data_IF_769003546880
#
_entry.id   IF_769003546880
#
_cell.length_a   1.000
_cell.length_b   1.000
_cell.length_c   1.000
_cell.angle_alpha   90.00
_cell.angle_beta   90.00
_cell.angle_gamma   90.00
#
_symmetry.space_group_name_H-M   'P 1'
#
loop_
_entity.id
_entity.type
_entity.pdbx_description
1 polymer ?
#
# COMPACT_ATOMS: atom_id res chain seq x y z
N UNK A 1 -22.50 8.63 13.81
CA UNK A 1 -21.21 8.78 13.16
C UNK A 1 -20.12 7.45 13.35
N UNK A 2 -20.29 6.93 11.99
CA UNK A 2 -19.43 5.26 12.07
C UNK A 2 -18.27 5.46 12.43
N UNK A 3 -17.72 4.40 12.96
CA UNK A 3 -15.98 4.56 12.80
C UNK A 3 -15.20 4.29 11.33
N UNK A 4 -14.43 5.73 11.53
CA UNK A 4 -13.29 5.38 9.92
C UNK A 4 -12.66 4.48 9.68
N UNK A 5 -12.82 3.37 8.71
CA UNK A 5 -12.30 2.37 8.20
C UNK A 5 -10.83 2.83 8.00
N UNK A 6 -10.15 1.71 8.26
CA UNK A 6 -8.97 1.73 7.49
C UNK A 6 -8.72 0.68 6.48
N UNK A 7 -8.56 0.91 5.15
CA UNK A 7 -8.37 -0.12 4.05
C UNK A 7 -6.97 0.42 3.86
N UNK A 8 -6.41 -1.28 3.64
CA UNK A 8 -5.48 -1.28 3.40
C UNK A 8 -5.27 -2.21 1.30
N UNK A 9 -4.28 -1.65 0.70
CA UNK A 9 -4.24 -2.14 -0.59
C UNK A 9 -2.64 -2.46 -0.61
N UNK A 10 -2.37 -4.03 -1.07
CA UNK A 10 -0.75 -4.79 -1.04
C UNK A 10 -0.63 -3.74 -2.84
N UNK A 11 1.26 -3.37 -3.00
CA UNK A 11 1.28 -2.83 -3.69
C UNK A 11 2.78 -3.20 -4.33
N UNK A 12 3.01 -3.59 -4.82
CA UNK A 12 4.34 -4.43 -5.95
C UNK A 12 4.44 -3.44 -7.10
N UNK A 13 3.51 -2.21 -7.33
CA UNK A 13 3.54 -1.50 -8.81
C UNK A 13 3.36 -2.03 -10.21
N UNK A 14 3.32 -3.63 -9.88
CA UNK A 14 2.63 -4.76 -11.01
C UNK A 14 1.01 -4.02 -11.35
N UNK A 15 0.47 -4.25 -12.79
CA UNK A 15 -0.46 -4.39 -13.60
C UNK A 15 -1.33 -4.31 -12.52
N UNK A 16 -1.85 -5.80 -12.09
CA UNK A 16 -2.22 -6.55 -11.35
C UNK A 16 -2.69 -5.54 -9.79
N UNK A 17 -1.81 -4.95 -9.21
CA UNK A 17 -1.95 -4.35 -8.11
C UNK A 17 -2.09 -2.59 -8.09
N UNK A 18 -2.25 -2.22 -9.85
CA UNK A 18 -3.12 -1.06 -9.69
C UNK A 18 -4.08 -1.00 -9.80
N UNK A 19 -4.44 -2.22 -10.81
CA UNK A 19 -5.78 -2.21 -11.29
C UNK A 19 -6.55 -2.54 -9.76
N UNK A 20 -6.32 -3.15 -8.55
CA UNK A 20 -6.80 -3.87 -7.03
C UNK A 20 -6.79 -2.12 -6.55
N UNK A 21 -5.93 -1.44 -6.54
CA UNK A 21 -5.87 -0.09 -6.50
C UNK A 21 -7.21 0.91 -6.64
N UNK A 22 -6.76 0.59 -8.31
CA UNK A 22 -8.50 1.26 -8.72
C UNK A 22 -9.70 1.00 -8.32
N UNK A 23 -9.72 0.04 -8.18
CA UNK A 23 -11.17 -1.32 -7.80
C UNK A 23 -11.28 -0.94 -6.52
N UNK A 24 -10.49 -0.57 -5.26
CA UNK A 24 -10.81 0.06 -4.41
C UNK A 24 -11.14 0.98 -4.15
N UNK A 25 -10.64 2.02 -4.56
CA UNK A 25 -10.56 3.82 -5.12
C UNK A 25 -12.19 3.49 -5.26
N UNK A 26 -12.76 2.79 -6.49
CA UNK A 26 -14.03 3.29 -7.21
C UNK A 26 -15.05 2.63 -6.27
N UNK A 27 -14.81 1.47 -5.48
CA UNK A 27 -15.82 0.35 -5.21
C UNK A 27 -15.93 0.49 -3.81
N UNK A 28 -15.14 0.82 -2.74
CA UNK A 28 -14.78 0.55 -1.37
C UNK A 28 -14.77 1.85 -0.94
N UNK A 29 -13.91 2.56 -0.92
CA UNK A 29 -13.79 3.99 -0.37
C UNK A 29 -14.69 4.65 -0.22
N UNK A 30 -15.18 5.95 1.16
CA UNK A 30 -15.65 6.49 1.14
C UNK A 30 -15.24 7.72 1.74
N UNK A 31 -15.70 8.89 2.16
CA UNK A 31 -15.41 9.61 2.91
C UNK A 31 -14.91 9.82 4.13
N UNK A 32 -14.17 10.04 4.98
CA UNK A 32 -13.56 9.40 5.94
C UNK A 32 -12.79 8.22 6.30
N UNK A 33 -13.07 7.79 5.26
CA UNK A 33 -12.07 6.40 5.41
C UNK A 33 -10.77 7.25 5.42
N UNK A 34 -9.48 6.25 5.88
CA UNK A 34 -8.08 6.25 5.32
C UNK A 34 -7.91 4.66 4.63
N UNK A 35 -7.21 5.23 3.41
CA UNK A 35 -6.78 3.91 2.23
C UNK A 35 -5.13 4.30 2.95
N UNK A 36 -4.75 3.01 2.97
CA UNK A 36 -3.37 2.83 3.28
C UNK A 36 -2.54 1.61 2.51
N UNK A 37 -1.95 2.31 1.58
CA UNK A 37 -0.89 1.55 0.70
C UNK A 37 0.33 1.04 1.22
N UNK A 38 0.20 -0.64 1.34
CA UNK A 38 1.01 -1.41 1.85
C UNK A 38 2.04 -1.85 0.96
N UNK A 39 3.67 -1.55 1.04
CA UNK A 39 4.42 -2.02 -0.18
C UNK A 39 5.29 -2.96 0.62
N UNK A 40 5.61 -4.14 0.31
CA UNK A 40 6.77 -5.09 0.87
C UNK A 40 7.79 -5.51 0.44
N UNK A 41 8.93 -4.65 0.76
CA UNK A 41 10.35 -4.92 0.13
C UNK A 41 11.05 -5.81 0.34
N UNK A 42 11.85 -6.57 -0.66
CA UNK A 42 12.55 -8.20 -0.39
C UNK A 42 13.59 -7.78 0.72
N UNK A 43 13.73 -8.85 1.77
CA UNK A 43 14.29 -8.47 2.94
C UNK A 43 16.31 -8.36 2.26
N UNK A 44 16.57 -8.48 1.12
CA UNK A 44 17.98 -7.69 0.70
C UNK A 44 18.12 -6.87 -0.07
N UNK A 45 16.98 -5.99 0.55
CA UNK A 45 16.95 -4.33 -0.40
C UNK A 45 18.07 -3.59 0.63
N UNK A 46 19.13 -3.35 0.32
CA UNK A 46 19.95 -2.25 1.66
C UNK A 46 19.26 -0.91 1.17
N UNK A 47 18.64 -0.13 2.51
CA UNK A 47 18.17 0.95 2.21
C UNK A 47 18.14 1.52 3.78
N UNK A 48 19.14 2.86 3.81
CA UNK A 48 18.95 3.53 5.27
C UNK A 48 18.08 3.65 6.26
N UNK A 49 16.76 3.23 6.10
CA UNK A 49 15.37 3.16 7.18
C UNK A 49 15.50 1.51 7.33
N UNK A 50 15.59 0.55 6.20
CA UNK A 50 15.60 -0.78 6.33
C UNK A 50 16.39 -1.23 8.28
N UNK A 51 17.49 -0.51 8.34
CA UNK A 51 17.91 -0.84 9.80
C UNK A 51 17.27 -0.36 10.98
N UNK A 52 15.93 0.48 10.81
CA UNK A 52 15.72 1.26 12.11
C UNK A 52 14.58 0.55 11.96
N UNK A 53 13.93 -0.36 11.31
CA UNK A 53 12.14 -0.47 11.57
C UNK A 53 11.93 -1.91 10.41
N UNK A 54 13.25 -2.64 10.51
CA UNK A 54 13.02 -3.79 9.97
C UNK A 54 11.94 -4.81 10.42
N UNK A 55 11.78 -4.78 12.11
CA UNK A 55 10.80 -5.29 12.48
C UNK A 55 9.38 -4.54 12.51
N UNK A 56 9.21 -3.35 12.90
CA UNK A 56 8.17 -3.08 12.52
C UNK A 56 7.38 -2.30 11.59
N UNK A 57 7.96 -2.32 11.06
CA UNK A 57 8.06 -1.53 8.67
C UNK A 57 8.02 -0.08 9.44
N UNK A 58 7.90 0.86 8.66
CA UNK A 58 8.05 2.14 8.00
C UNK A 58 7.17 3.17 9.18
N UNK A 59 7.51 4.12 9.52
CA UNK A 59 5.82 5.09 9.96
C UNK A 59 4.94 5.50 8.67
N UNK A 60 3.92 5.37 9.06
CA UNK A 60 3.48 5.68 8.19
C UNK A 60 3.70 6.88 7.35
N UNK A 61 3.86 7.23 6.18
CA UNK A 61 4.38 8.02 5.15
C UNK A 61 2.81 8.57 4.52
N UNK A 62 2.49 10.05 4.86
CA UNK A 62 1.64 11.05 4.18
C UNK A 62 1.69 10.95 2.07
N UNK A 63 0.60 11.15 1.96
CA UNK A 63 0.89 11.28 0.70
C UNK A 63 1.71 12.72 0.36
N UNK A 64 1.81 13.43 0.64
CA UNK A 64 2.60 14.82 0.47
C UNK A 64 4.05 13.94 0.52
N UNK A 65 4.34 13.07 1.30
CA UNK A 65 5.73 13.02 1.99
C UNK A 65 5.88 11.83 0.46
N UNK A 66 4.68 10.88 0.43
CA UNK A 66 4.90 10.25 -0.53
C UNK A 66 5.54 10.80 -2.06
N UNK A 67 5.41 11.52 -2.15
CA UNK A 67 5.68 12.13 -3.85
C UNK A 67 6.99 12.56 -3.67
N UNK A 68 7.84 12.99 -2.40
CA UNK A 68 9.00 13.00 -2.58
C UNK A 68 10.30 11.94 -3.21
N UNK A 69 11.22 12.50 -3.97
CA UNK A 69 12.40 12.11 -4.47
C UNK A 69 13.13 11.33 -3.29
N UNK A 70 12.82 11.26 -2.44
CA UNK A 70 14.10 10.66 -1.03
C UNK A 70 13.25 9.47 -0.82
N UNK A 71 12.14 9.34 -0.80
CA UNK A 71 11.52 7.53 -0.89
C UNK A 71 12.20 6.74 -1.51
N UNK A 72 12.08 7.25 -2.67
CA UNK A 72 13.32 6.00 -3.56
C UNK A 72 14.56 5.68 -2.74
N UNK A 73 15.41 6.65 -2.39
CA UNK A 73 16.43 6.50 -1.51
C UNK A 73 16.93 5.91 -0.15
N UNK A 74 15.43 5.93 0.53
CA UNK A 74 15.02 5.78 2.12
C UNK A 74 14.19 4.65 2.25
N UNK A 75 13.76 4.26 1.21
CA UNK A 75 12.49 3.06 1.43
C UNK A 75 12.53 2.15 -0.17
N UNK A 76 13.46 2.44 -0.86
CA UNK A 76 13.82 1.94 -2.22
C UNK A 76 11.87 1.35 -3.22
N UNK A 77 11.49 2.92 -2.64
CA UNK A 77 10.11 2.83 -3.45
C UNK A 77 9.87 4.02 -4.63
N UNK A 78 10.05 3.63 -5.99
CA UNK A 78 9.43 4.46 -7.21
C UNK A 78 8.02 4.41 -7.08
N UNK A 79 7.64 6.11 -6.79
CA UNK A 79 6.02 6.09 -6.72
C UNK A 79 5.96 6.19 -8.33
N UNK A 80 4.89 5.32 -8.73
CA UNK A 80 4.31 5.35 -10.15
C UNK A 80 3.27 6.51 -10.79
N UNK A 81 3.51 7.54 -11.61
CA UNK A 81 2.82 8.50 -11.57
C UNK A 81 1.23 8.11 -11.89
N UNK A 82 0.93 7.18 -12.38
CA UNK A 82 -0.62 6.26 -12.28
C UNK A 82 -1.22 5.94 -11.24
N UNK A 83 -0.05 5.42 -10.04
CA UNK A 83 -0.83 5.92 -8.79
C UNK A 83 -1.06 6.85 -8.19
N UNK A 84 0.20 8.19 -8.33
CA UNK A 84 -0.12 9.29 -7.42
C UNK A 84 -1.34 9.87 -7.81
N UNK A 85 -1.59 9.89 -9.55
CA UNK A 85 -3.10 10.48 -9.96
C UNK A 85 -4.13 9.84 -9.81
N UNK A 86 -3.99 8.44 -9.03
CA UNK A 86 -5.34 7.64 -8.43
C UNK A 86 -5.52 7.70 -7.41
N UNK A 87 -4.50 8.24 -6.03
CA UNK A 87 -4.81 8.70 -4.63
C UNK A 87 -4.55 9.93 -4.56
N UNK A 88 -4.78 11.39 -5.64
CA UNK A 88 -4.29 12.66 -5.48
C UNK A 88 -6.39 12.73 -6.14
N UNK A 89 -6.40 11.82 -6.61
CA UNK A 89 -7.77 12.02 -7.21
C UNK A 89 -8.69 11.45 -5.77
N UNK A 90 -8.56 10.86 -5.38
CA UNK A 90 -9.00 10.11 -4.47
C UNK A 90 -9.84 11.11 -2.77
N UNK A 91 -7.95 11.41 -2.76
CA UNK A 91 -7.81 12.22 -1.89
C UNK A 91 -8.70 13.86 -1.58
N UNK A 92 -8.83 14.29 -3.17
CA UNK A 92 -9.91 15.36 -3.50
C UNK A 92 -11.13 15.10 -3.31
N UNK A 93 -11.45 14.24 -4.43
CA UNK A 93 -12.93 13.84 -4.75
C UNK A 93 -13.76 13.24 -3.37
N UNK A 94 -13.19 12.65 -2.84
CA UNK A 94 -13.94 11.43 -1.78
C UNK A 94 -13.72 12.24 -0.10
N UNK A 95 -12.13 12.90 -0.44
CA UNK A 95 -11.66 13.23 1.32
C UNK A 95 -11.24 12.24 1.91
N UNK A 96 -11.06 11.27 1.25
CA UNK A 96 -10.09 9.96 1.89
C UNK A 96 -8.73 10.51 2.57
N UNK A 97 -8.41 9.62 3.78
CA UNK A 97 -7.42 10.02 4.08
C UNK A 97 -6.16 8.78 3.22
N UNK A 98 -4.94 9.68 2.79
CA UNK A 98 -4.15 8.61 2.52
C UNK A 98 -3.08 8.26 2.84
N UNK A 99 -2.00 7.61 3.28
CA UNK A 99 -0.93 7.00 4.09
C UNK A 99 -0.36 5.86 2.99
N UNK A 100 0.94 5.97 2.96
CA UNK A 100 1.70 4.60 2.55
C UNK A 100 2.48 3.96 3.87
N UNK A 101 2.57 2.87 3.86
CA UNK A 101 3.25 1.91 4.59
C UNK A 101 4.71 1.21 4.13
N UNK A 102 5.53 1.00 4.29
CA UNK A 102 6.41 0.25 3.78
C UNK A 102 7.22 -1.19 4.80
N UNK A 103 6.82 -2.41 4.84
CA UNK A 103 6.98 -3.37 5.07
C UNK A 103 9.08 -4.32 4.31
N UNK A 104 9.30 -4.92 5.52
CA UNK A 104 10.46 -5.68 4.52
C UNK A 104 10.37 -6.95 5.04
N UNK A 105 10.71 -8.04 4.14
CA UNK A 105 10.30 -9.56 4.41
C UNK A 105 9.68 -10.32 3.18
N UNK A 106 9.20 -11.52 3.77
CA UNK A 106 8.18 -12.08 2.78
C UNK A 106 7.02 -11.19 2.80
N UNK A 107 6.25 -10.99 1.24
CA UNK A 107 5.01 -10.33 1.58
C UNK A 107 3.79 -11.25 1.86
N UNK A 108 3.66 -12.71 2.12
CA UNK A 108 2.44 -13.26 2.55
C UNK A 108 2.55 -12.70 3.99
N UNK A 109 3.59 -12.76 4.64
CA UNK A 109 3.64 -13.10 6.15
C UNK A 109 3.81 -11.27 6.34
N UNK A 110 4.22 -10.49 5.63
CA UNK A 110 3.96 -8.89 6.17
C UNK A 110 3.07 -8.16 5.76
N UNK A 111 2.12 -8.94 4.53
CA UNK A 111 1.00 -7.94 4.56
C UNK A 111 -0.30 -8.95 6.04
N UNK A 112 0.07 -10.32 6.34
CA UNK A 112 -0.91 -10.67 7.90
C UNK A 112 -0.12 -9.61 8.58
N UNK A 113 0.77 -9.24 9.20
CA UNK A 113 1.36 -8.53 9.98
C UNK A 113 0.60 -7.24 9.58
N UNK A 114 0.58 -6.72 8.71
CA UNK A 114 -0.01 -5.03 8.10
C UNK A 114 -1.34 -5.09 8.79
N UNK A 115 -2.17 -5.83 8.86
CA UNK A 115 -3.56 -6.18 9.06
C UNK A 115 -3.70 -6.32 10.53
N UNK A 116 -3.08 -6.76 11.47
CA UNK A 116 -2.86 -6.40 12.92
C UNK A 116 -1.84 -5.38 13.21
N UNK A 117 -1.44 -4.84 12.68
CA UNK A 117 -0.56 -3.73 13.04
C UNK A 117 -1.53 -2.24 12.75
N UNK A 118 -1.71 -2.46 11.59
CA UNK A 118 -2.57 -0.85 11.19
C UNK A 118 -4.74 -1.29 11.52
N UNK A 119 -4.66 -2.23 12.24
CA UNK A 119 -6.05 -2.54 12.51
C UNK A 119 -7.22 -2.59 11.27
N UNK A 120 -6.60 -2.63 10.38
CA UNK A 120 -7.54 -2.39 8.81
C UNK A 120 -8.70 -3.41 9.06
N UNK A 121 -9.56 -3.16 8.60
CA UNK A 121 -10.84 -3.38 8.31
C UNK A 121 -11.04 -4.35 7.15
N UNK A 122 -9.87 -3.32 6.19
CA UNK A 122 -10.32 -4.42 5.06
C UNK A 122 -8.80 -4.29 4.13
N UNK A 123 -8.41 -5.49 3.13
CA UNK A 123 -7.31 -6.00 2.65
C UNK A 123 -7.72 -6.28 1.17
N UNK A 124 -7.20 -5.29 0.35
CA UNK A 124 -7.40 -5.65 -1.27
C UNK A 124 -5.85 -6.23 -1.90
N UNK A 125 -5.99 -6.91 -2.64
CA UNK A 125 -4.97 -7.33 -3.28
C UNK A 125 -4.84 -7.63 -5.31
N UNK A 126 -4.14 -7.33 -5.62
CA UNK A 126 -3.82 -7.89 -6.81
C UNK A 126 -3.71 -9.10 -6.88
N UNK A 127 -4.34 -10.18 -8.01
CA UNK A 127 -4.58 -11.44 -8.26
C UNK A 127 -3.98 -11.34 -9.78
N UNK A 128 -3.33 -12.48 -10.03
CA UNK A 128 -2.44 -12.79 -10.97
C UNK A 128 -3.43 -13.18 -12.24
N UNK A 129 -4.73 -13.95 -11.79
CA UNK A 129 -5.74 -14.67 -12.13
C UNK A 129 -4.95 -16.47 -12.18
N UNK A 130 -4.13 -16.72 -11.50
CA UNK A 130 -3.36 -18.47 -11.05
C UNK A 130 -4.37 -19.20 -11.01
N UNK A 131 -5.32 -19.85 -11.36
CA UNK A 131 -6.34 -20.54 -10.87
C UNK A 131 -5.21 -22.03 -10.37
N UNK A 132 -6.32 -22.55 -9.87
CA UNK A 132 -5.38 -23.85 -9.61
C UNK A 132 -5.05 -24.96 -10.15
N UNK A 133 -5.52 -24.64 -11.75
CA UNK A 133 -4.79 -25.53 -12.78
C UNK A 133 -3.55 -24.66 -13.74
N UNK A 134 -2.32 -24.83 -13.40
CA UNK A 134 -1.76 -24.96 -14.44
C UNK A 134 -2.03 -25.56 -15.79
N UNK A 135 -1.97 -25.32 -16.73
CA UNK A 135 -2.37 -25.76 -18.20
C UNK A 135 -0.94 -25.70 -18.90
N UNK A 136 -0.26 -27.07 -18.50
CA UNK A 136 1.51 -26.61 -19.39
C UNK A 136 1.21 -27.17 -20.68
#
# INVERSE_FOLDING_TARGET
MGKARAIGVGMDNSANSKSALRWAVDNLIDAEDCLILIYVQSPKSEHPKKQLFEDTGSPLVPLEEFRDINLSKQYGLNPDPEVLDILDTVARSKGAKVVAKVYWGDPREKLCDAVDDLKLDCLVLGSRGLGVLRRS
#
